data_IF_991221380057
#
_entry.id   IF_991221380057
#
_cell.length_a   1.000
_cell.length_b   1.000
_cell.length_c   1.000
_cell.angle_alpha   90.00
_cell.angle_beta   90.00
_cell.angle_gamma   90.00
#
_symmetry.space_group_name_H-M   'P 1'
#
loop_
_entity.id
_entity.type
_entity.pdbx_description
1 polymer ?
#
# COMPACT_ATOMS: atom_id res chain seq x y z
N UNK A 1 -0.97 -9.57 -3.77
CA UNK A 1 -0.93 -8.12 -3.10
C UNK A 1 0.00 -7.83 -2.23
N UNK A 2 0.52 -6.56 -2.50
CA UNK A 2 1.65 -6.41 -0.98
C UNK A 2 0.86 -4.99 -0.27
N UNK A 3 0.98 -5.07 1.10
CA UNK A 3 0.41 -4.09 1.91
C UNK A 3 1.39 -3.44 2.79
N UNK A 4 1.40 -2.73 2.57
CA UNK A 4 2.16 -1.47 2.90
C UNK A 4 1.30 -0.18 4.44
N UNK A 5 2.46 -0.82 5.59
CA UNK A 5 1.44 -0.23 6.45
C UNK A 5 2.92 0.27 8.14
N UNK A 6 2.43 0.96 8.99
CA UNK A 6 3.19 0.90 10.14
C UNK A 6 2.65 0.00 11.03
N UNK A 7 4.39 -0.89 11.81
CA UNK A 7 3.61 -1.65 12.64
C UNK A 7 2.87 -1.82 13.30
N UNK A 8 2.59 -0.76 14.29
CA UNK A 8 1.43 -0.09 14.54
C UNK A 8 0.14 -0.53 14.35
N UNK A 9 -0.34 -0.82 13.20
CA UNK A 9 -1.44 -0.92 12.41
C UNK A 9 -1.66 -2.40 11.85
N UNK A 10 -0.70 -3.19 12.65
CA UNK A 10 -0.42 -4.97 12.67
C UNK A 10 -1.80 -5.23 12.84
N UNK A 11 -2.79 -4.91 13.63
CA UNK A 11 -3.97 -5.59 14.02
C UNK A 11 -4.86 -5.74 13.47
N UNK A 12 -5.27 -4.38 12.51
CA UNK A 12 -6.03 -4.20 11.65
C UNK A 12 -5.72 -4.74 10.47
N UNK A 13 -4.47 -4.65 10.07
CA UNK A 13 -4.04 -5.25 8.69
C UNK A 13 -4.31 -7.43 8.71
N UNK A 14 -3.80 -7.37 9.73
CA UNK A 14 -3.94 -9.10 10.64
C UNK A 14 -5.87 -9.39 9.90
N UNK A 15 -6.48 -8.17 10.26
CA UNK A 15 -7.96 -8.46 9.89
C UNK A 15 -8.28 -8.50 8.19
N UNK A 16 -7.43 -7.59 7.73
CA UNK A 16 -7.35 -8.00 6.24
C UNK A 16 -6.95 -8.65 5.65
N UNK A 17 -5.97 -9.43 6.41
CA UNK A 17 -5.03 -10.63 5.77
C UNK A 17 -6.52 -11.46 5.90
N UNK A 18 -7.24 -11.74 7.04
CA UNK A 18 -7.68 -13.51 7.26
C UNK A 18 -9.00 -13.16 5.79
N UNK A 19 -9.37 -11.73 5.77
CA UNK A 19 -10.32 -11.17 4.42
C UNK A 19 -9.56 -11.70 2.85
N UNK A 20 -8.60 -11.32 3.38
CA UNK A 20 -7.77 -12.14 1.46
C UNK A 20 -7.48 -13.69 1.70
N UNK A 21 -7.21 -13.95 2.72
CA UNK A 21 -6.98 -15.28 2.44
C UNK A 21 -8.54 -16.49 2.58
N UNK A 22 -9.25 -15.74 2.70
CA UNK A 22 -10.90 -16.40 2.96
C UNK A 22 -11.14 -16.21 1.34
N UNK A 23 -11.04 -14.97 0.29
CA UNK A 23 -11.40 -14.38 -0.90
C UNK A 23 -9.84 -15.64 -1.51
N UNK A 24 -8.62 -16.16 -1.44
CA UNK A 24 -7.71 -17.41 -1.70
C UNK A 24 -6.61 -15.89 -3.09
N UNK A 25 -6.73 -14.99 -2.06
CA UNK A 25 -5.98 -14.20 -2.57
C UNK A 25 -4.41 -14.08 -1.98
N UNK A 26 -3.22 -13.89 -2.61
CA UNK A 26 -2.31 -14.26 -2.25
C UNK A 26 -1.57 -12.56 -1.98
N UNK A 27 -0.64 -12.59 -0.59
CA UNK A 27 -0.46 -11.13 -0.22
C UNK A 27 1.06 -11.43 0.39
N UNK A 28 1.63 -9.93 0.37
CA UNK A 28 2.85 -10.36 1.19
C UNK A 28 3.04 -8.89 2.13
N UNK A 29 3.34 -8.96 3.50
CA UNK A 29 2.96 -7.97 4.83
C UNK A 29 4.41 -6.81 4.82
N UNK A 30 5.70 -7.92 4.90
CA UNK A 30 7.25 -7.51 5.02
C UNK A 30 8.27 -8.13 4.13
N UNK A 31 8.77 -7.05 4.30
CA UNK A 31 10.23 -6.97 3.99
C UNK A 31 10.84 -8.39 4.60
N UNK A 32 10.61 -8.94 5.49
CA UNK A 32 11.32 -10.21 6.01
C UNK A 32 11.29 -11.50 5.52
N UNK A 33 10.14 -11.77 4.84
CA UNK A 33 10.18 -12.63 3.72
C UNK A 33 11.05 -12.81 2.57
N UNK A 34 11.57 -11.51 2.66
CA UNK A 34 13.23 -11.36 1.31
C UNK A 34 14.44 -11.82 2.73
N UNK A 35 14.89 -13.23 1.35
CA UNK A 35 16.18 -13.24 2.20
C UNK A 35 17.53 -12.41 2.50
N UNK A 36 18.17 -12.28 3.30
CA UNK A 36 19.35 -11.53 3.25
C UNK A 36 20.32 -11.56 1.67
N UNK A 37 20.32 -9.78 1.28
CA UNK A 37 20.59 -9.86 0.25
C UNK A 37 19.73 -9.41 -1.04
N UNK A 38 18.53 -9.90 -0.72
CA UNK A 38 17.50 -10.11 -1.81
C UNK A 38 17.18 -8.14 -2.08
N UNK A 39 17.95 -7.03 -3.16
CA UNK A 39 17.10 -6.19 -3.56
C UNK A 39 15.37 -5.89 -3.55
N UNK A 40 15.05 -5.32 -2.39
CA UNK A 40 13.41 -5.54 -2.16
C UNK A 40 13.00 -4.45 -3.72
N UNK A 41 13.75 -3.41 -3.67
CA UNK A 41 13.59 -2.42 -4.88
C UNK A 41 13.05 -3.05 -6.19
N UNK A 42 14.20 -4.12 -6.32
CA UNK A 42 14.40 -4.97 -7.90
C UNK A 42 12.58 -6.06 -7.95
N UNK A 43 12.36 -6.46 -6.81
CA UNK A 43 11.50 -7.48 -6.62
C UNK A 43 10.12 -6.41 -6.77
N UNK A 44 9.97 -5.29 -5.87
CA UNK A 44 8.90 -4.39 -6.53
C UNK A 44 8.56 -3.64 -7.96
N UNK A 45 9.95 -3.62 -8.53
CA UNK A 45 9.58 -3.22 -10.01
C UNK A 45 9.74 -4.69 -10.57
N UNK A 46 9.95 -6.09 -10.88
CA UNK A 46 9.87 -6.65 -11.51
C UNK A 46 8.58 -7.19 -11.06
N UNK A 47 7.46 -6.94 -10.15
CA UNK A 47 6.43 -7.35 -10.03
C UNK A 47 5.22 -6.42 -10.52
N UNK A 48 6.01 -4.95 -10.57
CA UNK A 48 5.33 -4.24 -11.34
C UNK A 48 5.37 -4.24 -12.63
N UNK A 49 6.42 -4.43 -13.15
CA UNK A 49 6.98 -4.49 -14.84
C UNK A 49 5.99 -6.21 -15.13
N UNK A 50 5.90 -6.80 -14.34
CA UNK A 50 4.69 -8.14 -14.98
C UNK A 50 3.22 -8.13 -14.29
N UNK A 51 2.92 -7.09 -14.07
CA UNK A 51 1.60 -6.58 -13.82
C UNK A 51 1.26 -7.64 -12.58
N UNK A 52 1.91 -8.29 -12.24
CA UNK A 52 1.38 -9.28 -10.91
C UNK A 52 1.11 -9.41 -9.45
N UNK A 53 1.26 -7.69 -9.16
CA UNK A 53 1.08 -7.33 -7.72
C UNK A 53 0.59 -6.09 -8.08
N UNK A 54 -0.31 -5.96 -6.65
CA UNK A 54 -1.19 -4.74 -6.44
C UNK A 54 -0.62 -4.18 -5.29
N UNK A 55 -0.67 -3.06 -5.27
CA UNK A 55 0.03 -2.46 -3.87
C UNK A 55 -0.92 -1.75 -2.71
N UNK A 56 -0.73 -2.47 -1.75
CA UNK A 56 -1.97 -1.48 -0.98
C UNK A 56 -1.69 -0.24 -0.05
N UNK A 57 -1.65 0.94 0.12
CA UNK A 57 -0.93 1.75 0.92
C UNK A 57 -2.04 1.94 2.06
N UNK A 58 -1.79 1.19 3.34
CA UNK A 58 -2.55 1.37 4.44
C UNK A 58 -2.57 2.84 5.58
N UNK A 59 -3.10 3.70 5.29
CA UNK A 59 -3.28 4.69 6.31
C UNK A 59 -3.99 4.71 7.78
N UNK A 60 -3.32 5.22 8.48
CA UNK A 60 -3.48 5.78 9.61
C UNK A 60 -3.24 6.74 10.66
N UNK A 61 -4.25 7.05 11.69
CA UNK A 61 -3.27 7.61 12.92
C UNK A 61 -2.07 7.63 13.09
N UNK A 62 -2.00 6.55 13.38
CA UNK A 62 -0.06 6.22 13.12
C UNK A 62 0.87 6.34 12.34
N UNK A 63 0.19 6.15 11.24
CA UNK A 63 1.22 6.13 10.17
C UNK A 63 1.40 8.08 9.91
N UNK A 64 0.76 8.55 10.28
CA UNK A 64 0.10 9.82 9.79
C UNK A 64 1.12 10.95 10.89
N UNK A 65 0.92 10.40 12.49
CA UNK A 65 1.54 10.44 13.89
C UNK A 65 3.10 10.95 13.13
N UNK A 66 3.93 9.83 12.28
CA UNK A 66 4.89 9.27 11.68
C UNK A 66 5.93 9.82 10.58
N UNK A 67 6.63 11.29 11.08
CA UNK A 67 7.36 11.94 9.22
C UNK A 67 8.28 10.83 9.09
N UNK A 68 8.68 9.94 9.47
CA UNK A 68 9.81 8.93 8.78
C UNK A 68 9.37 7.25 9.19
N UNK A 69 9.22 6.55 8.11
CA UNK A 69 8.62 5.19 8.57
C UNK A 69 8.96 4.21 7.57
N UNK A 70 9.34 3.19 7.24
CA UNK A 70 9.75 1.97 6.46
C UNK A 70 8.45 2.03 5.09
N UNK A 71 6.79 2.35 5.59
CA UNK A 71 5.98 2.66 4.39
C UNK A 71 6.57 3.80 3.86
N UNK A 72 7.10 4.72 4.44
CA UNK A 72 7.01 5.84 3.47
C UNK A 72 8.10 5.87 2.65
N UNK A 73 9.39 4.76 2.61
CA UNK A 73 10.34 4.45 1.67
C UNK A 73 9.53 3.27 0.47
N UNK A 74 8.68 2.81 1.17
CA UNK A 74 8.22 1.71 0.61
C UNK A 74 6.97 2.40 -0.87
N UNK A 75 6.29 3.58 -0.34
CA UNK A 75 5.07 4.43 -0.95
C UNK A 75 5.98 5.28 -2.25
N UNK A 76 7.16 5.74 -1.51
CA UNK A 76 8.10 6.79 -2.50
C UNK A 76 8.45 5.65 -3.81
N UNK A 77 8.78 4.59 -3.67
CA UNK A 77 8.93 3.76 -4.54
C UNK A 77 7.86 3.20 -5.45
N UNK A 78 6.60 3.05 -5.01
CA UNK A 78 5.76 2.37 -5.59
C UNK A 78 4.65 3.85 -6.20
N UNK A 79 4.88 5.03 -5.81
CA UNK A 79 4.73 6.49 -6.66
C UNK A 79 5.57 6.71 -7.52
N UNK A 80 6.71 6.51 -7.77
CA UNK A 80 7.69 6.60 -8.88
C UNK A 80 7.50 5.67 -9.69
N UNK A 81 7.19 4.44 -9.58
CA UNK A 81 6.80 3.42 -10.53
C UNK A 81 5.33 3.52 -11.19
N UNK A 82 4.68 3.88 -9.85
CA UNK A 82 3.12 4.40 -10.66
C UNK A 82 3.05 5.76 -11.75
N UNK A 83 3.53 6.40 -11.01
CA UNK A 83 4.08 7.26 -12.68
C UNK A 83 4.47 7.17 -14.02
N UNK A 84 5.29 5.56 -14.04
CA UNK A 84 5.57 5.14 -15.21
C UNK A 84 4.49 4.52 -15.64
N UNK A 85 3.53 4.11 -14.83
CA UNK A 85 2.20 3.21 -15.86
C UNK A 85 1.26 3.66 -16.53
N UNK A 86 0.76 3.42 -17.80
CA UNK A 86 -0.03 3.86 -18.73
C UNK A 86 -1.04 4.25 -18.10
N UNK A 87 -2.21 5.25 -18.34
CA UNK A 87 -3.21 5.66 -17.66
C UNK A 87 -4.59 4.33 -17.24
N UNK A 88 -4.75 4.82 -16.45
CA UNK A 88 -6.15 3.57 -16.21
C UNK A 88 -6.00 2.57 -15.68
N UNK A 89 -4.37 2.52 -15.46
CA UNK A 89 -4.24 1.09 -14.55
C UNK A 89 -4.38 0.87 -13.16
N UNK A 90 -4.84 0.20 -13.02
CA UNK A 90 -5.15 0.14 -11.38
C UNK A 90 -3.99 -0.78 -10.71
N UNK A 91 -3.17 0.10 -9.43
CA UNK A 91 -2.29 -0.87 -9.43
C UNK A 91 -1.80 -0.08 -8.06
N UNK A 92 -2.14 0.92 -7.36
CA UNK A 92 -1.77 1.60 -6.46
C UNK A 92 -2.95 1.63 -5.75
N UNK A 93 -3.32 1.33 -4.52
CA UNK A 93 -4.62 0.97 -4.04
C UNK A 93 -4.83 1.75 -1.99
N UNK A 94 -4.95 2.80 -2.35
CA UNK A 94 -4.76 3.67 -0.59
C UNK A 94 -6.12 2.62 0.10
N UNK A 95 -5.81 2.67 1.35
CA UNK A 95 -6.66 1.90 1.90
C UNK A 95 -6.76 3.18 3.62
N UNK A 96 -7.95 3.07 4.11
CA UNK A 96 -7.89 3.74 5.31
C UNK A 96 -8.05 2.94 6.62
N UNK A 97 -7.50 2.49 7.66
CA UNK A 97 -8.03 2.37 8.59
C UNK A 97 -8.89 3.51 9.50
N UNK A 98 -8.68 4.33 9.47
CA UNK A 98 -9.75 5.08 10.04
C UNK A 98 -10.43 6.54 9.21
N UNK A 99 -10.37 7.67 10.06
CA UNK A 99 -11.18 8.72 9.29
C UNK A 99 -10.62 10.09 8.62
N UNK A 100 -8.98 9.99 9.03
CA UNK A 100 -7.89 10.76 8.78
C UNK A 100 -7.54 10.77 6.84
N UNK A 101 -7.27 12.01 6.29
CA UNK A 101 -6.92 12.10 4.59
C UNK A 101 -6.10 11.39 4.77
N UNK A 102 -5.63 11.01 3.58
CA UNK A 102 -4.52 10.14 2.91
C UNK A 102 -3.62 11.45 2.46
N UNK A 103 -2.82 11.47 2.49
CA UNK A 103 -1.07 12.31 2.67
C UNK A 103 -1.49 12.52 1.20
N UNK A 104 -1.28 13.54 0.41
CA UNK A 104 -1.05 13.99 -0.73
C UNK A 104 0.28 13.87 -1.59
N UNK A 105 -0.05 12.55 -1.66
CA UNK A 105 2.30 12.41 -2.70
C UNK A 105 1.65 12.52 -4.06
N UNK A 106 3.11 13.35 -4.93
CA UNK A 106 2.73 13.69 -6.13
C UNK A 106 2.40 12.51 -6.73
N UNK A 107 1.82 12.14 -7.51
CA UNK A 107 1.60 10.78 -8.72
C UNK A 107 1.83 11.60 -10.51
N UNK A 108 2.30 12.49 -10.30
CA UNK A 108 2.84 13.20 -11.63
C UNK A 108 1.02 14.16 -12.42
N UNK A 109 1.48 15.03 -13.21
CA UNK A 109 0.57 15.12 -13.94
C UNK A 109 -0.41 16.00 -13.25
N UNK A 110 0.06 16.81 -11.96
CA UNK A 110 -0.58 17.21 -11.24
C UNK A 110 -2.04 16.40 -10.11
N UNK A 111 -1.61 15.42 -10.32
CA UNK A 111 -2.30 14.87 -9.36
C UNK A 111 -1.87 14.16 -7.70
N UNK A 112 -2.66 14.08 -7.20
CA UNK A 112 -2.09 13.61 -5.75
C UNK A 112 -2.73 11.96 -5.34
N UNK A 113 -2.53 11.41 -4.22
CA UNK A 113 -2.73 10.27 -4.35
C UNK A 113 -4.02 9.70 -3.42
N UNK A 114 -4.19 11.52 -2.91
CA UNK A 114 -5.68 11.37 -2.13
C UNK A 114 -6.50 11.62 -3.36
N UNK A 115 -6.18 11.65 -4.48
CA UNK A 115 -7.35 11.97 -5.93
C UNK A 115 -7.63 10.62 -6.12
N UNK A 116 -6.64 10.30 -5.87
CA UNK A 116 -7.36 8.59 -6.26
C UNK A 116 -8.57 7.79 -5.13
N UNK A 117 -9.03 6.92 -5.60
CA UNK A 117 -10.26 6.11 -4.90
C UNK A 117 -9.59 5.21 -3.91
N UNK A 118 -10.36 5.24 -2.87
CA UNK A 118 -9.75 4.60 -1.45
C UNK A 118 -10.80 3.55 -1.39
N UNK A 119 -10.21 2.85 -0.09
CA UNK A 119 -10.91 1.59 0.28
C UNK A 119 -10.97 2.08 2.11
N UNK A 120 -11.90 2.10 2.57
CA UNK A 120 -12.31 2.62 4.29
C UNK A 120 -12.93 0.94 4.73
N UNK A 121 -11.44 0.79 5.36
CA UNK A 121 -11.74 -0.35 6.73
C UNK A 121 -11.58 -0.18 7.83
N UNK A 122 -13.05 0.42 8.40
CA UNK A 122 -13.27 1.43 9.43
C UNK A 122 -14.35 1.49 9.22
N UNK A 123 -15.62 1.75 10.49
CA UNK A 123 -16.50 2.10 10.67
C UNK A 123 -17.73 1.00 10.01
N UNK A 124 -19.38 1.46 10.20
CA UNK A 124 -20.33 0.56 9.86
C UNK A 124 -20.38 -0.23 8.19
N UNK A 125 -19.55 0.15 7.86
CA UNK A 125 -19.41 -0.14 6.74
C UNK A 125 -18.11 -1.71 6.27
N UNK A 126 -17.56 -1.90 7.85
CA UNK A 126 -16.92 -2.41 7.70
C UNK A 126 -16.81 -3.73 9.26
N UNK A 127 -17.79 -4.48 9.03
CA UNK A 127 -18.61 -5.43 9.99
C UNK A 127 -19.71 -6.59 8.97
#
# INVERSE_FOLDING_TARGET
MFISYVKEDQQQVDQLCKILDAAQIPYWRDRTSLAPGDNWKAKIRDAIRSGALIFLACFSDNSRARPKTVMNEELTLAVEEFRQMAPGVTWLIPVRFDDGKIPGWDLGAGRVLGDLNYVDLFGANYT
#
